data_IF_557579243663
#
_entry.id   IF_557579243663
#
_cell.length_a   1.000
_cell.length_b   1.000
_cell.length_c   1.000
_cell.angle_alpha   90.00
_cell.angle_beta   90.00
_cell.angle_gamma   90.00
#
_symmetry.space_group_name_H-M   'P 1'
#
loop_
_entity.id
_entity.type
_entity.pdbx_description
1 polymer ?
#
# COMPACT_ATOMS: atom_id res chain seq x y z
N UNK A 1 13.05 11.42 6.13
CA UNK A 1 14.64 10.77 6.52
C UNK A 1 13.98 9.97 7.77
N UNK A 2 13.71 8.48 7.97
CA UNK A 2 13.32 8.24 9.34
C UNK A 2 14.26 6.72 10.30
N UNK A 3 15.97 7.51 9.27
CA UNK A 3 16.56 6.71 9.68
C UNK A 3 17.27 6.75 11.01
N UNK A 4 16.82 7.53 11.95
CA UNK A 4 16.95 7.70 12.71
C UNK A 4 16.28 6.86 14.29
N UNK A 5 15.22 6.10 13.63
CA UNK A 5 14.63 4.95 14.95
C UNK A 5 14.67 4.06 14.52
N UNK A 6 15.69 3.59 13.60
CA UNK A 6 16.19 2.02 13.74
C UNK A 6 17.05 1.31 14.31
N UNK A 7 18.18 2.44 14.70
CA UNK A 7 19.20 2.30 15.60
C UNK A 7 19.24 2.21 17.17
N UNK A 8 17.77 2.43 17.82
CA UNK A 8 17.51 2.64 19.23
C UNK A 8 16.40 0.79 19.04
N UNK A 9 16.42 0.45 18.08
CA UNK A 9 15.23 -0.62 17.90
C UNK A 9 16.44 -2.01 17.34
N UNK A 10 17.44 -1.38 17.19
CA UNK A 10 18.51 -2.43 16.67
C UNK A 10 18.86 -3.42 18.41
N UNK A 11 19.64 -1.74 18.80
CA UNK A 11 20.09 -2.15 20.12
C UNK A 11 19.36 -2.83 21.05
N UNK A 12 18.09 -2.88 21.45
CA UNK A 12 16.99 -3.53 21.63
C UNK A 12 17.09 -4.61 21.58
N UNK A 13 17.01 -5.15 20.21
CA UNK A 13 16.93 -6.60 19.91
C UNK A 13 18.81 -7.36 19.94
N UNK A 14 19.32 -6.55 20.58
CA UNK A 14 21.22 -7.03 20.82
C UNK A 14 20.97 -7.57 22.25
N UNK A 15 20.45 -6.93 22.76
CA UNK A 15 19.92 -7.15 24.75
C UNK A 15 18.89 -8.33 25.26
N UNK A 16 18.62 -8.43 24.25
CA UNK A 16 17.50 -9.87 23.93
C UNK A 16 17.96 -10.84 24.84
N UNK A 17 17.31 -11.45 25.79
CA UNK A 17 17.24 -12.80 26.36
C UNK A 17 17.14 -13.98 25.59
N UNK A 18 18.10 -14.93 25.27
CA UNK A 18 18.48 -16.12 24.48
C UNK A 18 16.81 -16.72 24.05
N UNK A 19 16.84 -16.57 25.21
CA UNK A 19 14.89 -18.12 25.52
C UNK A 19 13.93 -17.24 24.78
N UNK A 20 13.96 -15.52 24.06
CA UNK A 20 12.90 -14.79 23.64
C UNK A 20 13.14 -14.95 22.00
N UNK A 21 14.45 -15.42 21.55
CA UNK A 21 14.94 -14.93 20.45
C UNK A 21 14.29 -15.63 19.62
N UNK A 22 13.61 -17.25 19.68
CA UNK A 22 12.43 -17.53 18.70
C UNK A 22 11.46 -16.88 18.19
N UNK A 23 10.74 -16.31 19.91
CA UNK A 23 9.62 -15.18 19.44
C UNK A 23 10.04 -14.55 19.09
N UNK A 24 10.90 -13.61 18.67
CA UNK A 24 11.34 -12.89 17.45
C UNK A 24 11.62 -13.24 16.21
N UNK A 25 11.93 -14.49 16.20
CA UNK A 25 12.19 -14.78 14.57
C UNK A 25 10.48 -14.78 14.25
N UNK A 26 9.37 -15.78 15.19
CA UNK A 26 8.55 -15.76 14.27
C UNK A 26 7.57 -14.87 14.23
N UNK A 27 7.92 -13.58 15.23
CA UNK A 27 7.07 -12.40 14.73
C UNK A 27 8.29 -11.39 13.59
N UNK A 28 8.99 -11.89 13.33
CA UNK A 28 10.06 -11.19 11.82
C UNK A 28 8.87 -12.00 11.11
N UNK A 29 9.30 -13.23 11.03
CA UNK A 29 8.29 -13.96 9.62
C UNK A 29 7.24 -14.04 9.78
N UNK A 30 6.29 -13.56 10.41
CA UNK A 30 5.23 -13.16 10.64
C UNK A 30 5.02 -11.95 9.83
N UNK A 31 6.01 -10.89 9.92
CA UNK A 31 5.72 -9.43 9.57
C UNK A 31 6.27 -9.37 7.99
N UNK A 32 7.19 -10.98 7.75
CA UNK A 32 7.78 -10.55 6.22
C UNK A 32 6.66 -11.74 5.46
N UNK A 33 5.69 -11.92 6.15
CA UNK A 33 4.37 -12.97 5.33
C UNK A 33 3.32 -12.16 5.48
N UNK A 34 3.19 -11.16 6.04
CA UNK A 34 2.09 -10.09 5.88
C UNK A 34 2.85 -8.78 4.96
N UNK A 35 4.32 -8.75 4.91
CA UNK A 35 4.47 -7.89 3.94
C UNK A 35 4.03 -7.84 2.79
N UNK A 36 3.07 -6.93 2.22
CA UNK A 36 2.55 -7.60 0.63
C UNK A 36 4.00 -7.23 -0.43
N UNK A 37 3.76 -8.75 -0.92
CA UNK A 37 4.79 -9.28 -1.75
C UNK A 37 5.73 -7.86 -2.61
N UNK A 38 6.44 -7.43 -2.29
CA UNK A 38 7.31 -6.18 -2.61
C UNK A 38 6.44 -5.38 -3.97
N UNK A 39 6.01 -4.73 -4.24
CA UNK A 39 4.98 -4.24 -5.12
C UNK A 39 6.23 -4.00 -6.39
N UNK A 40 6.44 -4.60 -6.85
CA UNK A 40 7.63 -4.81 -8.28
C UNK A 40 7.20 -3.14 -8.56
N UNK A 41 8.17 -2.45 -8.90
CA UNK A 41 7.41 -0.79 -9.35
C UNK A 41 6.39 -0.68 -10.32
N UNK A 42 5.76 -0.46 -10.29
CA UNK A 42 4.40 -0.03 -11.31
C UNK A 42 3.29 0.70 -11.05
N UNK A 43 3.49 2.23 -11.47
CA UNK A 43 2.58 2.96 -10.98
C UNK A 43 2.78 3.11 -9.32
N UNK A 44 2.51 5.11 -9.33
CA UNK A 44 2.38 5.82 -8.17
C UNK A 44 0.86 5.34 -7.41
N UNK A 45 0.81 5.90 -6.02
CA UNK A 45 -0.70 5.88 -5.88
C UNK A 45 -1.71 4.96 -5.42
N UNK A 46 -1.35 3.61 -4.83
CA UNK A 46 -3.10 2.95 -5.16
C UNK A 46 -3.82 3.92 -3.94
N UNK A 47 -4.37 4.73 -4.93
CA UNK A 47 -6.62 4.28 -4.88
C UNK A 47 -7.17 3.50 -5.23
N UNK A 48 -7.97 2.58 -4.32
CA UNK A 48 -8.86 1.16 -5.24
C UNK A 48 -9.72 1.92 -6.50
N UNK A 49 -9.20 2.46 -7.43
CA UNK A 49 -9.52 2.40 -8.73
C UNK A 49 -9.79 1.20 -9.33
N UNK A 50 -10.70 0.44 -9.05
CA UNK A 50 -11.21 -0.22 -9.71
C UNK A 50 -11.25 -0.24 -11.22
N UNK A 51 -10.50 -0.79 -11.77
CA UNK A 51 -10.29 -0.38 -13.43
C UNK A 51 -11.87 -0.87 -14.14
N UNK A 52 -12.36 0.11 -14.61
CA UNK A 52 -13.56 -0.56 -14.59
C UNK A 52 -13.38 -0.51 -16.47
N UNK A 53 -12.78 -1.59 -16.85
CA UNK A 53 -12.25 -2.02 -18.17
C UNK A 53 -12.19 -0.72 -18.73
N UNK A 54 -12.04 -0.57 -20.49
CA UNK A 54 -11.97 0.21 -21.58
C UNK A 54 -13.59 1.20 -21.28
N UNK A 55 -13.28 2.27 -21.03
CA UNK A 55 -14.53 3.39 -21.23
C UNK A 55 -14.77 3.00 -22.61
N UNK A 56 -16.16 3.09 -23.01
CA UNK A 56 -17.05 3.03 -23.86
C UNK A 56 -16.88 4.21 -24.76
N UNK A 57 -16.51 4.01 -26.52
CA UNK A 57 -15.91 5.25 -26.92
C UNK A 57 -17.48 6.66 -27.65
N UNK A 58 -18.49 5.79 -27.39
CA UNK A 58 -19.48 6.90 -27.20
C UNK A 58 -20.30 7.24 -26.03
N UNK A 59 -19.48 7.20 -25.16
CA UNK A 59 -20.17 7.70 -23.50
C UNK A 59 -19.22 8.68 -23.60
N UNK A 60 -20.11 10.25 -22.93
CA UNK A 60 -19.26 11.19 -22.89
C UNK A 60 -19.58 11.68 -21.27
N UNK A 61 -18.82 12.05 -20.42
CA UNK A 61 -18.88 12.54 -19.46
C UNK A 61 -19.21 14.53 -19.70
N UNK A 62 -19.35 15.21 -20.82
CA UNK A 62 -20.12 16.67 -20.81
C UNK A 62 -21.24 16.51 -20.20
N UNK A 63 -21.40 18.08 -19.80
CA UNK A 63 -22.12 18.38 -18.89
C UNK A 63 -23.65 18.04 -19.73
N UNK A 64 -23.52 18.15 -20.93
CA UNK A 64 -24.97 18.53 -22.70
C UNK A 64 -25.10 16.74 -22.02
N UNK A 65 -24.42 15.99 -22.34
CA UNK A 65 -24.59 14.78 -22.55
C UNK A 65 -24.94 13.55 -20.85
N UNK A 66 -24.60 14.60 -20.00
CA UNK A 66 -25.08 13.95 -18.66
C UNK A 66 -26.86 14.74 -17.90
N UNK A 67 -26.90 15.96 -18.30
CA UNK A 67 -27.79 16.28 -17.77
C UNK A 67 -29.33 16.80 -18.76
N UNK A 68 -28.80 16.31 -20.40
CA UNK A 68 -29.66 17.25 -21.22
C UNK A 68 -29.65 18.69 -21.49
N UNK A 69 -29.82 19.13 -22.89
CA UNK A 69 -29.73 20.89 -22.97
C UNK A 69 -30.48 21.58 -22.31
N UNK A 70 -31.38 20.91 -20.90
CA UNK A 70 -31.93 21.75 -20.68
C UNK A 70 -31.76 22.26 -19.12
N UNK A 71 -29.74 22.86 -19.66
CA UNK A 71 -29.34 23.64 -18.28
C UNK A 71 -29.70 24.78 -17.88
N UNK A 72 -31.33 24.84 -18.74
CA UNK A 72 -32.14 25.88 -17.87
C UNK A 72 -32.24 25.97 -15.90
#
# INVERSE_FOLDING_TARGET
MHAHEIQPLVDKLKELPPERVAEVEDFVDFLRSRAPAKRTKAGQDTFPVISVGQWPQNLSLRRQNLYGDDGR
#
